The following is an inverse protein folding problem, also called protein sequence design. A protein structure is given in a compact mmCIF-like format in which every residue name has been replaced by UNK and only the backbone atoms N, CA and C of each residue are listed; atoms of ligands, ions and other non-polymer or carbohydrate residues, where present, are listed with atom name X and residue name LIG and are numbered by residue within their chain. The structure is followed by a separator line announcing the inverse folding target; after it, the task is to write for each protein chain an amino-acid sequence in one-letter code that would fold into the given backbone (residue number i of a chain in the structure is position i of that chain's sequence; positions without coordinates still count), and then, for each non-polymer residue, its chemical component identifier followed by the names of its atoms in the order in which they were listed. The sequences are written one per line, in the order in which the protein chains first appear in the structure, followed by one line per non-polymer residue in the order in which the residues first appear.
data_IF_932017352419
#
_entry.id   IF_932017352419
#
_cell.length_a   1.000
_cell.length_b   1.000
_cell.length_c   1.000
_cell.angle_alpha   90.00
_cell.angle_beta   90.00
_cell.angle_gamma   90.00
#
_symmetry.space_group_name_H-M   'P 1'
#
loop_
_entity.id
_entity.type
_entity.pdbx_description
1 polymer ?
#
# COMPACT_ATOMS: atom_id res chain seq x y z
N UNK A 1 0.50 2.84 -19.65
CA UNK A 1 1.41 2.86 -18.46
C UNK A 1 0.66 1.46 -17.47
N UNK A 2 -0.78 1.52 -17.23
CA UNK A 2 -1.14 0.29 -16.85
C UNK A 2 -0.97 -0.90 -16.98
N UNK A 3 -1.26 -1.18 -18.42
CA UNK A 3 -1.18 -2.47 -19.27
C UNK A 3 0.11 -3.22 -18.79
N UNK A 4 1.39 -2.17 -19.38
CA UNK A 4 2.59 -2.51 -18.93
C UNK A 4 2.92 -3.03 -17.68
N UNK A 5 2.41 -2.30 -16.38
CA UNK A 5 2.72 -1.97 -15.45
C UNK A 5 1.64 -3.51 -14.56
N UNK A 6 1.16 -4.51 -15.30
CA UNK A 6 0.58 -5.14 -15.08
C UNK A 6 1.20 -6.71 -15.57
N UNK A 7 1.38 -6.46 -17.06
CA UNK A 7 2.47 -7.29 -17.33
C UNK A 7 3.48 -7.49 -17.01
N UNK A 8 4.35 -6.51 -16.16
CA UNK A 8 5.61 -6.55 -15.15
C UNK A 8 5.27 -6.89 -14.10
N UNK A 9 4.28 -6.76 -13.62
CA UNK A 9 3.75 -7.24 -11.64
C UNK A 9 3.74 -8.72 -12.55
N UNK A 10 3.09 -9.43 -13.18
CA UNK A 10 2.99 -10.89 -13.49
C UNK A 10 4.14 -11.27 -13.47
N UNK A 11 5.19 -10.97 -14.73
CA UNK A 11 6.87 -12.00 -14.68
C UNK A 11 7.46 -11.50 -13.46
N UNK A 12 7.00 -10.72 -12.70
CA UNK A 12 8.38 -10.60 -11.12
C UNK A 12 7.52 -11.28 -10.44
N UNK A 13 6.06 -11.76 -10.08
CA UNK A 13 5.63 -12.88 -9.05
C UNK A 13 5.61 -13.84 -9.50
N UNK A 14 5.69 -14.43 -10.96
CA UNK A 14 5.55 -15.53 -11.75
C UNK A 14 6.52 -16.86 -11.30
N UNK A 15 7.73 -16.48 -10.41
CA UNK A 15 8.62 -17.39 -10.23
C UNK A 15 9.26 -17.25 -8.93
N UNK A 16 8.72 -16.89 -8.00
CA UNK A 16 9.07 -16.63 -6.41
C UNK A 16 9.54 -18.49 -6.07
N UNK A 17 10.45 -18.29 -5.29
CA UNK A 17 10.50 -19.46 -4.67
C UNK A 17 9.61 -19.85 -3.23
N UNK A 18 9.14 -21.11 -3.14
CA UNK A 18 7.60 -21.46 -2.14
C UNK A 18 8.02 -20.95 -0.52
N UNK A 19 9.21 -20.79 -0.45
CA UNK A 19 9.17 -20.23 1.23
C UNK A 19 9.02 -18.70 1.60
N UNK A 20 9.31 -17.98 0.11
CA UNK A 20 8.75 -16.08 -0.42
C UNK A 20 7.11 -15.95 -0.60
N UNK A 21 6.33 -17.27 -0.13
CA UNK A 21 4.75 -16.26 -0.81
C UNK A 21 4.29 -16.01 0.62
N UNK A 22 4.33 -16.16 1.92
CA UNK A 22 4.28 -15.58 2.94
C UNK A 22 4.85 -14.07 3.05
N UNK A 23 6.26 -13.89 3.01
CA UNK A 23 7.29 -12.43 2.77
C UNK A 23 6.19 -11.81 1.59
N UNK A 24 6.39 -12.30 0.79
CA UNK A 24 5.44 -11.42 -0.35
C UNK A 24 4.38 -11.28 0.04
N UNK A 25 3.60 -11.75 0.56
CA UNK A 25 2.21 -11.34 0.82
C UNK A 25 2.48 -10.47 1.41
N UNK A 26 3.14 -9.97 3.17
CA UNK A 26 3.38 -9.16 3.65
C UNK A 26 4.05 -7.44 2.99
N UNK A 27 4.97 -8.12 2.01
CA UNK A 27 5.55 -6.84 1.12
C UNK A 27 4.64 -6.11 0.33
N UNK A 28 3.51 -7.08 -0.74
CA UNK A 28 2.66 -6.42 -1.13
C UNK A 28 2.13 -5.94 -0.39
N UNK A 29 1.20 -6.44 0.92
CA UNK A 29 0.33 -5.58 1.44
C UNK A 29 1.24 -4.15 2.41
N UNK A 30 2.01 -3.96 2.41
CA UNK A 30 2.86 -2.54 3.16
C UNK A 30 2.78 -1.55 1.76
N UNK A 31 3.27 -2.30 0.57
CA UNK A 31 3.15 -1.16 -0.72
C UNK A 31 1.69 -0.98 -0.68
N UNK A 32 0.63 -1.73 -0.63
CA UNK A 32 -0.75 -1.27 -0.75
C UNK A 32 -0.98 -0.03 0.04
N UNK A 33 -0.05 0.43 0.66
CA UNK A 33 -0.09 1.79 1.70
C UNK A 33 -0.09 2.99 0.81
N UNK A 34 0.31 2.79 -0.06
CA UNK A 34 0.68 4.03 -1.30
C UNK A 34 -0.36 5.03 -1.14
N UNK A 35 -1.75 4.35 -0.78
CA UNK A 35 -3.35 5.32 -1.07
C UNK A 35 -3.03 6.33 0.37
N UNK A 36 -2.00 6.36 0.88
CA UNK A 36 -1.65 7.30 2.17
C UNK A 36 -1.40 8.77 1.08
N UNK A 37 -0.65 8.89 0.25
CA UNK A 37 -0.46 10.14 -1.32
C UNK A 37 -1.84 10.22 -1.30
N UNK A 38 -2.88 9.13 -1.99
CA UNK A 38 -4.30 9.64 -1.76
C UNK A 38 -4.71 10.74 -0.74
N UNK A 39 -4.77 10.09 0.39
CA UNK A 39 -4.91 10.88 1.43
C UNK A 39 -4.56 12.20 1.82
N UNK A 40 -2.95 12.20 1.77
CA UNK A 40 -2.53 13.28 1.66
C UNK A 40 -3.34 14.44 0.65
N UNK A 41 -3.23 14.26 -0.51
CA UNK A 41 -3.51 15.48 -1.12
C UNK A 41 -5.04 16.19 -1.30
N UNK A 42 -5.60 15.27 -0.21
CA UNK A 42 -7.08 15.42 0.54
C UNK A 42 -6.96 16.24 1.29
N UNK A 43 -6.06 16.83 1.99
CA UNK A 43 -6.09 16.89 3.23
C UNK A 43 -6.14 18.65 3.93
N UNK A 44 -6.44 18.90 2.23
CA UNK A 44 -6.14 20.94 1.71
C UNK A 44 -7.91 20.95 1.32
N UNK A 45 -8.74 20.60 1.44
CA UNK A 45 -10.42 20.24 0.87
C UNK A 45 -11.11 21.13 1.59
N UNK A 46 -11.53 22.46 1.30
CA UNK A 46 -12.67 23.27 1.75
C UNK A 46 -13.55 22.52 2.59
N UNK A 47 -14.15 21.33 1.58
CA UNK A 47 -15.02 20.42 2.57
C UNK A 47 -15.07 19.60 3.67
N UNK A 48 -15.20 19.83 4.97
CA UNK A 48 -15.19 19.84 5.84
C UNK A 48 -15.06 18.10 6.29
N UNK A 49 -16.27 17.72 5.60
CA UNK A 49 -16.66 16.49 5.71
C UNK A 49 -15.00 15.60 4.69
N UNK A 50 -14.70 16.26 3.44
CA UNK A 50 -13.59 15.37 2.67
C UNK A 50 -12.02 15.48 3.89
N UNK A 51 -11.84 16.68 4.52
CA UNK A 51 -10.98 16.87 5.07
C UNK A 51 -11.34 15.75 6.21
N UNK A 52 -11.84 15.48 6.87
CA UNK A 52 -12.40 14.37 8.20
C UNK A 52 -12.03 13.26 7.38
N UNK A 53 -12.50 12.89 6.61
CA UNK A 53 -12.49 11.63 5.99
C UNK A 53 -10.70 11.36 5.09
N UNK A 54 -10.60 12.18 4.84
CA UNK A 54 -9.05 12.42 4.34
C UNK A 54 -7.91 11.83 5.78
N UNK A 55 -8.22 12.75 6.79
CA UNK A 55 -7.81 12.07 7.80
C UNK A 55 -7.90 11.00 8.29
N UNK A 56 -8.95 10.51 8.33
CA UNK A 56 -9.07 8.79 9.06
C UNK A 56 -8.54 8.13 7.77
N UNK A 57 -9.00 8.18 6.65
CA UNK A 57 -8.10 7.66 5.56
C UNK A 57 -6.35 8.33 5.60
N UNK A 58 -5.69 8.68 6.13
CA UNK A 58 -4.89 8.74 6.18
C UNK A 58 -3.36 8.16 7.29
N UNK A 59 -4.66 7.98 8.45
CA UNK A 59 -3.97 7.72 9.91
C UNK A 59 -4.35 6.04 9.86
N UNK A 60 -5.64 5.46 8.45
CA UNK A 60 -5.59 4.13 8.31
C UNK A 60 -4.46 3.11 7.55
N UNK A 61 -3.82 4.19 6.38
CA UNK A 61 -3.10 3.86 5.72
C UNK A 61 -1.74 4.04 6.31
N UNK A 62 -1.47 5.00 7.01
CA UNK A 62 0.03 5.08 8.06
C UNK A 62 0.00 3.24 8.63
N UNK A 63 -0.86 3.22 9.23
CA UNK A 63 -1.20 1.97 10.13
C UNK A 63 -0.71 0.83 9.29
N UNK A 64 -1.04 0.81 7.50
CA UNK A 64 -1.40 -0.36 6.91
C UNK A 64 0.66 -0.20 6.67
N UNK A 65 1.18 1.15 5.86
CA UNK A 65 2.45 0.97 5.81
C UNK A 65 3.14 0.22 6.82
N UNK A 66 3.13 1.27 8.58
CA UNK A 66 4.04 0.86 9.43
C UNK A 66 3.72 -0.58 9.34
N UNK A 67 2.50 -1.26 9.75
CA UNK A 67 2.35 -2.41 10.02
C UNK A 67 2.98 -3.55 9.15
N UNK A 68 3.03 -3.52 8.09
CA UNK A 68 2.99 -4.01 7.05
C UNK A 68 4.50 -3.93 7.05
N UNK A 69 5.08 -2.89 7.06
CA UNK A 69 6.43 -2.74 6.64
C UNK A 69 7.42 -3.70 8.25
N UNK A 70 7.04 -3.70 9.07
CA UNK A 70 7.32 -4.11 10.85
C UNK A 70 7.35 -5.91 10.56
N UNK A 71 5.77 -5.96 9.82
CA UNK A 71 5.69 -7.26 9.81
C UNK A 71 6.88 -8.40 8.93
N UNK A 72 6.65 -7.41 7.55
CA UNK A 72 7.50 -7.75 6.29
C UNK A 72 9.14 -8.46 7.20
N UNK A 73 9.71 -7.42 7.85
CA UNK A 73 10.96 -7.28 8.12
C UNK A 73 11.66 -8.64 9.26
N UNK A 74 10.46 -8.67 9.84
CA UNK A 74 10.39 -10.05 10.91
C UNK A 74 10.47 -11.35 10.44
N UNK A 75 9.91 -11.54 9.00
CA UNK A 75 9.90 -12.86 8.14
C UNK A 75 10.94 -13.44 7.77
#
# INVERSE_FOLDING_TARGET
MFTLAVIVGYYVISNVTHSLHTPLMAQTNAISGIILVGALLQLGSDDWVVTTLALVAATLASINVFGGFLVANRM
#
